data_IF_566853629041
#
_entry.id   IF_566853629041
#
_cell.length_a   1.000
_cell.length_b   1.000
_cell.length_c   1.000
_cell.angle_alpha   90.00
_cell.angle_beta   90.00
_cell.angle_gamma   90.00
#
_symmetry.space_group_name_H-M   'P 1'
#
loop_
_entity.id
_entity.type
_entity.pdbx_description
1 polymer ?
#
# COMPACT_ATOMS: atom_id res chain seq x y z
N UNK A 1 -0.40 -4.28 10.30
CA UNK A 1 -0.08 -3.29 10.01
C UNK A 1 -0.67 -3.40 8.13
N UNK A 2 -1.28 -2.45 7.39
CA UNK A 2 -2.05 -2.15 6.71
C UNK A 2 -1.44 -1.41 5.49
N UNK A 3 -1.00 -1.73 4.44
CA UNK A 3 -0.41 -1.04 3.23
C UNK A 3 -1.35 -0.42 2.54
N UNK A 4 -1.33 1.15 2.88
CA UNK A 4 -1.97 2.46 1.90
C UNK A 4 -0.72 2.69 1.20
N UNK A 5 -1.73 2.55 -0.39
CA UNK A 5 -1.04 2.86 -1.59
C UNK A 5 -0.69 5.02 -1.22
N UNK A 6 0.23 5.35 -1.05
CA UNK A 6 0.27 6.60 -1.16
C UNK A 6 -0.30 7.21 -2.53
N UNK A 7 -1.40 7.71 -2.44
CA UNK A 7 -2.52 8.05 -3.72
C UNK A 7 -1.30 9.35 -4.55
N UNK A 8 -0.90 8.22 -5.57
CA UNK A 8 0.15 8.90 -6.24
C UNK A 8 -0.95 9.86 -7.59
N UNK A 9 -0.75 11.11 -7.24
CA UNK A 9 -1.96 12.16 -7.68
C UNK A 9 -1.92 11.89 -9.21
N UNK A 10 -2.94 11.66 -10.13
CA UNK A 10 -2.97 11.46 -10.85
C UNK A 10 -2.70 12.86 -11.72
N UNK A 11 -2.68 13.92 -11.27
CA UNK A 11 -2.08 14.87 -11.75
C UNK A 11 -0.73 15.05 -12.05
N UNK A 12 0.34 14.35 -11.25
CA UNK A 12 1.73 14.45 -11.61
C UNK A 12 2.02 13.41 -13.22
N UNK A 13 1.02 12.94 -13.28
CA UNK A 13 1.29 12.03 -14.69
C UNK A 13 0.92 13.25 -15.67
N UNK A 14 -0.16 14.27 -15.72
CA UNK A 14 -0.30 14.77 -16.44
C UNK A 14 0.14 15.60 -16.93
N UNK A 15 1.21 16.31 -15.44
CA UNK A 15 2.05 16.99 -15.29
C UNK A 15 3.43 17.09 -16.43
N UNK A 16 3.61 15.52 -16.23
CA UNK A 16 4.80 15.40 -16.87
C UNK A 16 4.28 15.13 -18.54
N UNK A 17 3.50 14.67 -18.94
CA UNK A 17 2.66 14.58 -19.92
C UNK A 17 3.15 16.13 -21.09
N UNK A 18 2.27 17.28 -19.69
CA UNK A 18 2.90 18.70 -20.41
C UNK A 18 3.93 18.74 -20.64
N UNK A 19 4.95 18.23 -20.03
CA UNK A 19 6.26 19.03 -19.98
C UNK A 19 6.82 18.68 -20.82
N UNK A 20 6.93 17.50 -21.36
CA UNK A 20 6.96 16.35 -22.62
C UNK A 20 6.89 17.38 -23.64
N UNK A 21 5.72 17.64 -24.02
CA UNK A 21 5.12 18.24 -24.83
C UNK A 21 5.55 19.83 -24.76
N UNK A 22 5.54 20.70 -23.93
CA UNK A 22 6.59 22.05 -23.96
C UNK A 22 7.47 21.80 -24.42
N UNK A 23 8.23 20.97 -23.61
CA UNK A 23 9.74 20.62 -24.25
C UNK A 23 10.32 20.48 -25.39
N UNK A 24 9.33 19.56 -26.23
CA UNK A 24 9.66 18.95 -27.23
C UNK A 24 9.61 20.92 -28.18
N UNK A 25 8.15 21.50 -27.95
CA UNK A 25 7.99 22.88 -28.97
C UNK A 25 9.19 23.90 -28.63
N UNK A 26 9.80 24.25 -27.01
CA UNK A 26 10.71 24.81 -26.80
C UNK A 26 11.98 24.54 -27.78
N UNK A 27 12.45 23.41 -27.78
CA UNK A 27 13.27 22.92 -28.28
C UNK A 27 13.48 23.34 -29.96
N UNK A 28 12.31 22.86 -30.58
CA UNK A 28 12.16 22.67 -32.27
C UNK A 28 12.68 24.51 -32.42
N UNK A 29 11.38 25.35 -31.35
CA UNK A 29 11.60 26.72 -31.81
C UNK A 29 13.14 27.25 -31.60
N UNK A 30 13.86 26.66 -30.69
CA UNK A 30 15.21 27.10 -30.64
C UNK A 30 16.22 26.44 -31.63
N UNK A 31 15.51 25.22 -32.29
CA UNK A 31 16.35 24.93 -33.78
C UNK A 31 16.10 26.05 -34.59
N UNK A 32 14.48 26.69 -34.69
CA UNK A 32 14.35 27.44 -35.62
C UNK A 32 15.68 28.83 -35.23
N UNK A 33 15.37 29.22 -34.05
CA UNK A 33 15.97 30.83 -33.98
C UNK A 33 17.61 30.90 -33.82
N UNK A 34 17.82 29.96 -33.56
CA UNK A 34 19.83 29.64 -33.09
C UNK A 34 19.91 28.80 -34.21
N UNK A 35 19.41 28.05 -35.81
CA UNK A 35 19.90 27.46 -36.88
C UNK A 35 21.16 26.17 -35.97
N UNK A 36 20.86 26.28 -34.86
CA UNK A 36 21.35 24.66 -34.63
C UNK A 36 20.57 23.48 -34.51
N UNK A 37 21.38 22.58 -35.00
CA UNK A 37 20.25 21.40 -35.27
C UNK A 37 20.73 20.24 -34.00
N UNK A 38 21.50 20.50 -33.42
CA UNK A 38 21.60 20.02 -31.81
C UNK A 38 20.27 20.17 -31.02
N UNK A 39 20.07 21.28 -30.89
CA UNK A 39 18.46 21.42 -30.41
C UNK A 39 17.25 20.13 -31.02
N UNK A 40 17.53 19.83 -32.21
CA UNK A 40 16.35 18.73 -32.64
C UNK A 40 16.76 18.09 -32.17
N UNK A 41 18.02 17.16 -31.96
CA UNK A 41 18.46 16.05 -30.88
C UNK A 41 17.65 16.36 -29.13
N UNK A 42 17.79 17.92 -28.59
CA UNK A 42 17.37 17.87 -27.98
C UNK A 42 15.48 17.66 -27.57
N UNK A 43 15.11 18.59 -28.55
CA UNK A 43 13.46 18.02 -28.71
C UNK A 43 13.27 16.90 -28.93
N UNK A 44 13.90 16.00 -29.18
CA UNK A 44 13.60 14.17 -28.80
C UNK A 44 14.04 13.41 -27.48
N UNK A 45 14.96 13.71 -27.04
CA UNK A 45 15.70 12.83 -26.05
C UNK A 45 15.01 13.91 -24.72
N UNK A 46 14.65 14.73 -24.35
CA UNK A 46 14.61 15.43 -23.23
C UNK A 46 12.50 15.23 -23.10
N UNK A 47 11.67 14.93 -24.51
CA UNK A 47 9.91 14.26 -23.97
C UNK A 47 10.22 12.96 -23.84
N UNK A 48 11.29 12.61 -24.20
CA UNK A 48 11.93 10.98 -24.34
C UNK A 48 12.37 10.31 -22.85
N UNK A 49 13.00 10.89 -22.18
CA UNK A 49 13.24 10.89 -20.83
C UNK A 49 11.80 11.04 -19.83
N UNK A 50 11.27 12.51 -20.07
CA UNK A 50 10.14 12.51 -19.15
C UNK A 50 9.19 11.33 -19.17
N UNK A 51 8.72 11.01 -20.73
CA UNK A 51 7.61 9.51 -21.00
C UNK A 51 8.02 8.57 -20.64
N UNK A 52 9.62 8.25 -20.06
CA UNK A 52 10.29 7.21 -19.33
C UNK A 52 10.05 7.02 -17.68
N UNK A 53 10.31 8.78 -17.32
CA UNK A 53 9.84 8.59 -15.87
C UNK A 53 8.54 8.77 -15.86
N UNK A 54 7.55 9.07 -16.13
CA UNK A 54 5.84 8.67 -16.29
C UNK A 54 5.65 6.85 -16.57
N UNK A 55 6.63 6.38 -17.42
CA UNK A 55 6.23 4.75 -16.92
C UNK A 55 6.92 4.43 -16.03
N UNK A 56 8.18 4.57 -15.47
CA UNK A 56 8.75 3.83 -14.87
C UNK A 56 7.71 4.36 -12.99
N UNK A 57 7.23 5.47 -12.96
CA UNK A 57 6.31 5.75 -12.11
C UNK A 57 5.29 4.59 -11.80
N UNK A 58 4.51 4.85 -13.29
CA UNK A 58 3.26 3.59 -13.32
C UNK A 58 3.37 2.68 -12.74
N UNK A 59 4.61 1.93 -13.36
CA UNK A 59 5.28 0.39 -12.72
C UNK A 59 4.85 0.05 -11.13
N UNK A 60 4.71 -1.40 -10.96
CA UNK A 60 4.62 -1.63 -10.01
C UNK A 60 5.75 -1.96 -9.16
N UNK A 61 7.06 -1.66 -9.30
CA UNK A 61 8.01 -2.05 -8.80
C UNK A 61 8.34 -0.68 -7.91
N UNK A 62 8.08 0.44 -8.34
CA UNK A 62 7.86 2.20 -8.30
C UNK A 62 6.87 2.71 -6.71
N UNK A 63 5.69 1.70 -7.19
CA UNK A 63 4.56 1.83 -6.43
C UNK A 63 4.46 1.18 -5.05
N UNK A 64 5.53 0.04 -5.09
CA UNK A 64 5.70 -0.95 -4.06
C UNK A 64 6.87 0.11 -3.45
N UNK A 65 7.30 0.68 -3.50
CA UNK A 65 8.80 1.85 -3.01
C UNK A 65 8.15 2.77 -2.20
N UNK A 66 6.47 3.08 -2.70
CA UNK A 66 5.53 4.11 -2.55
C UNK A 66 4.70 3.74 -1.77
N UNK A 67 4.82 2.64 -0.74
CA UNK A 67 3.73 2.34 0.40
C UNK A 67 4.45 2.56 1.23
N UNK A 68 3.43 3.67 2.08
CA UNK A 68 3.67 3.92 3.98
C UNK A 68 2.99 2.63 4.16
N UNK A 69 4.13 2.50 5.20
CA UNK A 69 3.29 1.21 6.15
C UNK A 69 3.08 2.18 7.09
N UNK A 70 1.73 1.75 7.96
CA UNK A 70 0.55 2.21 9.12
C UNK A 70 0.95 0.97 10.00
N UNK A 71 1.67 1.42 10.99
CA UNK A 71 1.45 1.17 12.51
C UNK A 71 0.01 1.51 13.48
N UNK A 72 -1.00 0.24 12.80
CA UNK A 72 -2.15 0.94 13.96
C UNK A 72 -1.91 -0.16 15.16
N UNK A 73 -1.43 0.71 16.01
CA UNK A 73 -1.70 0.22 17.79
C UNK A 73 -3.16 0.49 18.04
N UNK A 74 -4.14 -0.82 18.51
CA UNK A 74 -4.90 -0.74 18.93
C UNK A 74 -4.93 -1.22 20.38
N UNK A 75 -5.81 -0.40 21.26
CA UNK A 75 -5.75 -0.78 22.58
C UNK A 75 -6.20 -1.94 22.69
N UNK A 76 -6.05 -2.95 24.03
CA UNK A 76 -6.45 -4.32 23.97
C UNK A 76 -7.80 -4.37 24.38
N UNK A 77 -8.29 -3.40 24.67
CA UNK A 77 -9.76 -3.58 25.03
C UNK A 77 -10.83 -3.42 24.04
N UNK A 78 -10.15 -2.95 22.87
CA UNK A 78 -10.91 -2.99 21.60
C UNK A 78 -11.08 -4.26 20.96
N UNK A 79 -10.67 -5.23 21.71
CA UNK A 79 -10.64 -6.96 21.06
C UNK A 79 -12.14 -7.09 21.59
N UNK A 80 -12.73 -7.92 20.29
CA UNK A 80 -13.96 -9.07 21.15
C UNK A 80 -13.93 -10.06 21.13
N UNK A 81 -13.01 -10.95 20.22
CA UNK A 81 -13.03 -12.69 20.14
C UNK A 81 -11.40 -12.60 19.92
N UNK A 82 -10.85 -13.78 20.20
CA UNK A 82 -9.82 -14.59 19.72
C UNK A 82 -10.11 -15.77 19.59
N UNK A 83 -9.49 -15.55 17.97
CA UNK A 83 -10.23 -16.13 17.42
C UNK A 83 -8.71 -17.33 17.24
N UNK A 84 -8.73 -18.91 16.74
CA UNK A 84 -7.23 -19.56 16.70
C UNK A 84 -7.91 -21.26 15.56
N UNK A 85 -7.05 -20.64 14.77
CA UNK A 85 -6.92 -21.98 13.67
C UNK A 85 -5.64 -22.70 13.60
N UNK A 86 -5.96 -23.68 14.22
CA UNK A 86 -4.56 -25.12 14.44
C UNK A 86 -4.24 -25.68 13.07
N UNK A 87 -4.97 -25.45 12.26
CA UNK A 87 -4.83 -26.00 11.02
C UNK A 87 -3.44 -25.24 10.13
N UNK A 88 -4.11 -23.96 10.52
CA UNK A 88 -2.53 -22.81 9.57
C UNK A 88 -1.79 -22.02 10.89
N UNK A 89 -1.88 -22.80 12.34
CA UNK A 89 -1.12 -22.36 13.19
C UNK A 89 -1.28 -20.95 13.10
N UNK A 90 -2.34 -19.74 13.16
CA UNK A 90 -2.78 -18.63 13.48
C UNK A 90 -3.40 -18.43 14.80
N UNK A 91 -3.06 -17.31 15.63
CA UNK A 91 -4.33 -16.90 16.01
C UNK A 91 -5.34 -15.28 15.16
N UNK A 92 -5.81 -15.42 15.75
CA UNK A 92 -6.82 -13.75 15.32
C UNK A 92 -7.17 -13.06 16.50
N UNK A 93 -6.96 -11.83 16.03
CA UNK A 93 -7.94 -10.86 17.36
C UNK A 93 -8.67 -9.75 16.27
N UNK A 94 -10.51 -10.09 17.04
CA UNK A 94 -11.18 -9.70 16.60
C UNK A 94 -11.56 -8.46 16.47
N UNK A 95 -11.62 -7.07 15.93
CA UNK A 95 -11.80 -6.19 16.38
C UNK A 95 -12.91 -5.12 15.67
N UNK A 96 -14.28 -4.22 16.25
CA UNK A 96 -14.83 -3.67 15.65
C UNK A 96 -14.35 -2.68 14.99
N UNK A 97 -14.50 -2.31 13.20
CA UNK A 97 -14.10 -1.03 12.66
C UNK A 97 -15.30 -0.43 11.83
N UNK A 98 -15.36 1.08 12.22
CA UNK A 98 -16.68 1.72 11.21
C UNK A 98 -15.71 1.55 10.07
N UNK A 99 -16.54 1.23 9.03
CA UNK A 99 -16.07 1.29 7.45
C UNK A 99 -16.76 2.13 6.87
N UNK A 100 -15.98 3.69 6.26
CA UNK A 100 -16.80 4.65 5.84
C UNK A 100 -17.36 4.37 4.93
N UNK A 101 -16.77 3.63 4.26
CA UNK A 101 -17.32 3.08 2.52
C UNK A 101 -19.01 2.26 2.49
N UNK A 102 -18.59 2.07 3.32
CA UNK A 102 -20.03 0.75 3.14
C UNK A 102 -21.02 1.38 4.39
N UNK A 103 -20.60 2.61 5.52
CA UNK A 103 -21.53 3.03 6.41
C UNK A 103 -21.86 2.26 7.28
N UNK A 104 -21.23 0.89 8.04
CA UNK A 104 -21.73 0.31 8.74
C UNK A 104 -20.37 0.11 9.86
N UNK A 105 -20.74 -0.68 10.59
CA UNK A 105 -20.08 -1.39 11.77
C UNK A 105 -19.37 -2.72 11.09
N UNK A 106 -18.26 -2.90 10.87
CA UNK A 106 -17.33 -3.82 10.03
C UNK A 106 -16.76 -4.80 10.77
N UNK A 107 -16.54 -6.45 11.19
CA UNK A 107 -15.75 -6.77 12.22
C UNK A 107 -14.57 -7.27 11.45
N UNK A 108 -13.44 -7.09 11.25
CA UNK A 108 -11.89 -7.67 11.12
C UNK A 108 -11.74 -8.39 11.53
N UNK A 109 -10.70 -9.77 11.69
CA UNK A 109 -9.83 -10.31 12.22
C UNK A 109 -7.86 -10.31 11.85
N UNK A 110 -7.85 -9.50 12.73
CA UNK A 110 -5.79 -9.53 12.49
C UNK A 110 -5.33 -10.39 12.55
N UNK A 111 -5.21 -11.02 12.18
CA UNK A 111 -4.68 -12.97 11.98
C UNK A 111 -2.72 -12.30 12.65
N UNK A 112 -2.35 -13.01 13.55
CA UNK A 112 -1.12 -12.86 14.15
C UNK A 112 -0.67 -14.48 13.52
N UNK A 113 0.72 -14.42 12.64
CA UNK A 113 1.14 -15.18 12.92
C UNK A 113 1.78 -16.00 13.73
N UNK A 114 1.93 -17.39 14.17
CA UNK A 114 2.74 -18.07 14.63
C UNK A 114 3.64 -19.16 14.05
N UNK A 115 4.85 -19.60 14.41
CA UNK A 115 5.65 -20.80 13.83
C UNK A 115 4.45 -22.01 14.96
N UNK A 116 4.21 -23.05 14.13
CA UNK A 116 3.71 -24.31 14.53
C UNK A 116 3.69 -24.80 15.77
N UNK A 117 4.98 -24.66 16.35
CA UNK A 117 5.52 -25.19 17.85
C UNK A 117 5.39 -23.86 18.84
N UNK A 118 5.08 -22.92 17.85
CA UNK A 118 4.98 -22.02 19.16
C UNK A 118 3.46 -21.04 19.47
N UNK A 119 2.11 -22.03 18.79
CA UNK A 119 1.03 -21.57 18.97
C UNK A 119 0.69 -21.76 19.90
N UNK A 120 0.78 -22.91 21.07
CA UNK A 120 0.29 -23.05 22.33
C UNK A 120 0.66 -21.64 23.29
N UNK A 121 1.93 -21.52 22.69
CA UNK A 121 2.77 -20.86 23.57
C UNK A 121 1.59 -19.31 23.26
N UNK A 122 1.56 -18.86 21.80
CA UNK A 122 0.93 -17.36 21.85
C UNK A 122 -0.98 -17.71 22.43
N UNK A 123 -0.91 -18.72 22.72
CA UNK A 123 -2.98 -19.22 23.02
C UNK A 123 -2.62 -18.59 24.56
N UNK A 124 -1.51 -19.32 25.18
CA UNK A 124 -1.58 -18.89 26.74
C UNK A 124 -0.94 -17.51 27.34
N UNK A 125 -0.11 -16.89 26.32
CA UNK A 125 -0.10 -15.71 26.50
C UNK A 125 -1.47 -14.92 26.45
N UNK A 126 -2.08 -15.10 25.24
CA UNK A 126 -3.89 -14.12 25.18
C UNK A 126 -4.37 -14.63 26.01
N UNK A 127 -4.44 -15.80 26.84
CA UNK A 127 -5.04 -16.39 28.07
C UNK A 127 -4.65 -15.46 28.68
N UNK A 128 -3.99 -15.14 29.42
CA UNK A 128 -3.04 -14.40 30.29
C UNK A 128 -3.29 -12.15 30.25
N UNK A 129 -3.49 -12.06 29.03
CA UNK A 129 -3.69 -11.06 28.89
C UNK A 129 -4.89 -10.49 28.56
N UNK A 130 -5.90 -11.29 28.15
CA UNK A 130 -7.54 -11.26 27.60
C UNK A 130 -7.86 -12.29 28.10
N UNK A 131 -7.94 -12.40 29.35
CA UNK A 131 -9.49 -13.21 29.90
C UNK A 131 -10.96 -13.48 29.77
N UNK A 132 -11.00 -12.28 29.61
CA UNK A 132 -12.09 -11.89 29.95
C UNK A 132 -12.90 -12.34 27.74
N UNK A 133 -12.09 -12.41 27.06
CA UNK A 133 -12.35 -12.46 25.66
C UNK A 133 -13.05 -14.05 25.29
N UNK A 134 -13.95 -14.32 24.57
CA UNK A 134 -14.57 -15.82 24.03
C UNK A 134 -13.37 -16.20 23.22
N UNK A 135 -13.42 -17.31 23.18
CA UNK A 135 -12.12 -18.35 22.28
C UNK A 135 -12.81 -19.23 20.99
N UNK A 136 -12.75 -19.20 20.44
CA UNK A 136 -13.60 -19.96 19.05
C UNK A 136 -12.63 -20.16 17.65
N UNK A 137 -12.52 -21.85 17.87
CA UNK A 137 -11.77 -22.50 16.95
C UNK A 137 -12.64 -21.87 15.82
N UNK A 138 -11.96 -21.39 14.35
CA UNK A 138 -12.60 -21.05 13.20
C UNK A 138 -11.31 -20.64 12.36
N UNK A 139 -11.59 -21.42 10.88
CA UNK A 139 -10.88 -20.79 9.91
C UNK A 139 -10.69 -19.17 9.89
N UNK A 140 -9.18 -18.96 9.58
CA UNK A 140 -8.79 -17.41 9.61
C UNK A 140 -8.60 -16.91 7.95
N UNK A 141 -9.11 -16.06 7.51
CA UNK A 141 -8.75 -15.61 6.25
C UNK A 141 -7.47 -14.85 6.52
N UNK A 142 -6.74 -15.17 5.48
CA UNK A 142 -5.18 -14.62 5.34
C UNK A 142 -4.79 -13.05 4.33
N UNK A 143 -6.52 -12.50 3.63
CA UNK A 143 -6.58 -12.02 3.24
C UNK A 143 -6.46 -10.35 3.84
N UNK A 144 -6.64 -10.30 5.02
CA UNK A 144 -6.80 -8.78 5.75
C UNK A 144 -5.58 -8.31 5.99
#
# INVERSE_FOLDING_TARGET
>A
EFCEWKNFPEWTLRFLTCLAIVSAILFACMASLYRDAGFLIYAVIAPAKMMLLRASMSSKAYRDLQTEFHHRTYEWSRFTLVVFDKKQALVGLEFGWYDNYMNKDSLSTAPLFAKRRELDHLLVFFEAQLPHLPRVARPIDRAA
#
